data_IF_622234903887
#
_entry.id   IF_622234903887
#
_cell.length_a   1.000
_cell.length_b   1.000
_cell.length_c   1.000
_cell.angle_alpha   90.00
_cell.angle_beta   90.00
_cell.angle_gamma   90.00
#
_symmetry.space_group_name_H-M   'P 1'
#
loop_
_entity.id
_entity.type
_entity.pdbx_description
1 polymer ?
#
# COMPACT_ATOMS: atom_id res chain seq x y z
N UNK A 1 -6.25 -15.11 -11.77
CA UNK A 1 -4.72 -15.07 -11.87
C UNK A 1 -4.14 -14.33 -12.81
N UNK A 2 -3.58 -13.22 -13.18
CA UNK A 2 -3.23 -12.53 -14.25
C UNK A 2 -2.00 -13.26 -14.11
N UNK A 3 -1.27 -14.36 -14.24
CA UNK A 3 -0.12 -15.19 -14.92
C UNK A 3 0.08 -15.27 -16.52
N UNK A 4 1.06 -14.98 -16.93
CA UNK A 4 1.49 -14.90 -18.74
C UNK A 4 2.21 -13.89 -18.52
N UNK A 5 3.11 -14.82 -20.01
CA UNK A 5 3.99 -13.50 -20.53
C UNK A 5 4.16 -12.27 -20.53
N UNK A 6 2.82 -11.49 -20.21
CA UNK A 6 2.82 -10.43 -20.63
C UNK A 6 2.79 -9.53 -19.21
N UNK A 7 2.82 -10.48 -18.07
CA UNK A 7 2.62 -10.01 -16.91
C UNK A 7 4.41 -10.45 -16.01
N UNK A 8 4.97 -9.00 -15.67
CA UNK A 8 6.39 -8.78 -15.71
C UNK A 8 6.41 -8.19 -14.24
N UNK A 9 6.59 -8.99 -13.17
CA UNK A 9 7.20 -8.92 -11.69
C UNK A 9 8.48 -8.36 -11.17
N UNK A 10 8.64 -7.11 -11.04
CA UNK A 10 10.46 -6.52 -10.91
C UNK A 10 10.43 -6.33 -9.30
N UNK A 11 11.54 -6.61 -8.91
CA UNK A 11 11.95 -5.83 -7.45
C UNK A 11 13.51 -5.30 -7.33
N UNK A 12 13.98 -5.20 -6.47
CA UNK A 12 15.03 -4.60 -5.97
C UNK A 12 16.51 -5.69 -7.20
N UNK A 13 15.90 -7.13 -7.14
CA UNK A 13 17.23 -7.86 -7.09
C UNK A 13 17.08 -7.61 -9.03
N UNK A 14 16.00 -7.44 -9.99
CA UNK A 14 15.80 -7.69 -10.82
C UNK A 14 15.38 -6.45 -11.75
N UNK A 15 15.55 -5.05 -11.50
CA UNK A 15 15.02 -4.00 -11.53
C UNK A 15 15.98 -3.60 -12.52
N UNK A 16 17.45 -4.08 -12.60
CA UNK A 16 18.06 -3.34 -14.00
C UNK A 16 17.41 -4.30 -15.42
N UNK A 17 16.59 -4.93 -15.48
CA UNK A 17 16.11 -5.52 -16.48
C UNK A 17 14.72 -4.91 -17.00
N UNK A 18 14.09 -4.07 -16.06
CA UNK A 18 12.97 -3.10 -16.61
C UNK A 18 12.91 -2.61 -18.06
N UNK A 19 14.22 -2.12 -18.39
CA UNK A 19 14.37 -1.05 -19.89
C UNK A 19 13.69 -2.62 -21.04
N UNK A 20 14.71 -3.91 -20.78
CA UNK A 20 14.88 -4.68 -21.35
C UNK A 20 13.09 -5.10 -21.68
N UNK A 21 12.55 -5.55 -20.22
CA UNK A 21 10.97 -5.40 -20.51
C UNK A 21 10.27 -5.17 -20.92
N UNK A 22 9.99 -3.61 -20.87
CA UNK A 22 9.32 -2.70 -21.42
C UNK A 22 9.67 -2.78 -22.95
N UNK A 23 10.86 -2.97 -23.78
CA UNK A 23 11.26 -2.93 -25.21
C UNK A 23 11.02 -4.02 -25.50
N UNK A 24 10.18 -5.10 -25.05
CA UNK A 24 9.78 -6.47 -25.63
C UNK A 24 8.17 -6.30 -25.70
N UNK A 25 7.87 -6.66 -27.30
CA UNK A 25 6.05 -6.48 -26.84
C UNK A 25 5.26 -7.22 -26.31
N UNK A 26 3.79 -6.65 -26.27
CA UNK A 26 3.31 -7.92 -25.60
C UNK A 26 2.68 -9.08 -26.99
N UNK A 27 2.99 -10.06 -26.29
CA UNK A 27 2.87 -11.08 -26.87
C UNK A 27 0.93 -11.69 -26.61
N UNK A 28 0.20 -11.76 -27.89
CA UNK A 28 -1.06 -12.07 -27.88
C UNK A 28 -2.15 -11.57 -27.06
N UNK A 29 -1.42 -10.26 -26.72
CA UNK A 29 -2.71 -9.05 -26.45
C UNK A 29 -2.17 -7.76 -26.88
N UNK A 30 -3.00 -6.81 -26.37
CA UNK A 30 -2.94 -5.51 -26.69
C UNK A 30 -1.68 -4.66 -25.63
N UNK A 31 -1.78 -5.00 -24.68
CA UNK A 31 -0.78 -4.78 -23.59
C UNK A 31 0.07 -5.51 -22.77
N UNK A 32 1.13 -4.75 -21.61
CA UNK A 32 1.77 -5.86 -21.13
C UNK A 32 1.64 -5.10 -19.53
N UNK A 33 1.69 -5.70 -18.72
CA UNK A 33 1.90 -5.65 -17.16
C UNK A 33 3.20 -5.79 -16.08
N UNK A 34 4.12 -4.80 -16.07
CA UNK A 34 5.37 -4.49 -15.44
C UNK A 34 5.08 -3.97 -13.84
N UNK A 35 4.80 -5.00 -12.86
CA UNK A 35 4.43 -4.40 -11.40
C UNK A 35 6.01 -4.28 -10.97
N UNK A 36 6.40 -3.59 -10.60
CA UNK A 36 7.46 -2.79 -10.05
C UNK A 36 7.55 -2.80 -8.44
N UNK A 37 8.04 -3.36 -7.86
CA UNK A 37 7.62 -3.57 -6.01
C UNK A 37 8.76 -3.34 -5.38
N UNK A 38 8.69 -2.55 -4.60
CA UNK A 38 10.21 -1.80 -3.40
C UNK A 38 11.33 -2.12 -4.09
N UNK A 39 11.47 -1.42 -5.31
CA UNK A 39 12.73 -0.71 -6.12
C UNK A 39 14.12 -0.74 -5.56
N UNK A 40 13.57 0.56 -4.61
CA UNK A 40 14.77 1.27 -4.35
C UNK A 40 15.38 2.36 -4.98
N UNK A 41 14.53 2.85 -6.11
CA UNK A 41 14.85 3.86 -7.39
C UNK A 41 13.83 5.42 -6.36
N UNK A 42 13.10 5.13 -5.58
CA UNK A 42 12.46 6.53 -5.04
C UNK A 42 12.83 6.40 -4.03
N UNK A 43 13.93 5.61 -3.11
CA UNK A 43 14.65 6.78 -1.86
C UNK A 43 15.88 7.40 -2.00
N UNK A 44 15.92 7.87 -0.59
CA UNK A 44 16.56 9.15 -0.21
C UNK A 44 18.03 8.13 -0.75
N UNK A 45 19.32 9.14 -1.65
CA UNK A 45 20.36 9.42 -1.45
C UNK A 45 20.86 9.82 -0.29
N UNK A 46 21.21 8.46 0.71
CA UNK A 46 21.95 8.68 1.91
C UNK A 46 23.20 9.94 1.64
N UNK A 47 23.26 11.31 1.91
CA UNK A 47 24.73 12.03 1.57
C UNK A 47 25.38 11.58 3.04
N UNK A 48 26.12 10.29 2.86
CA UNK A 48 27.27 9.81 3.86
C UNK A 48 28.39 9.55 2.93
N UNK A 49 29.53 10.68 2.61
CA UNK A 49 31.02 10.24 2.50
C UNK A 49 31.25 9.87 1.18
N UNK A 50 32.30 10.51 0.72
CA UNK A 50 32.78 10.02 -0.43
C UNK A 50 33.15 9.18 -1.05
N UNK A 51 32.31 8.04 -1.45
CA UNK A 51 32.35 7.00 -2.37
C UNK A 51 31.77 6.12 -2.39
N UNK A 52 30.09 6.34 -2.67
CA UNK A 52 29.38 5.80 -2.81
C UNK A 52 28.57 6.55 -4.18
N UNK A 53 29.08 6.35 -5.11
CA UNK A 53 27.95 7.23 -6.12
C UNK A 53 26.95 5.78 -6.79
N UNK A 54 26.09 5.58 -5.82
CA UNK A 54 24.90 4.59 -6.07
C UNK A 54 24.46 4.12 -7.30
N UNK A 55 24.85 3.05 -7.73
CA UNK A 55 24.71 2.53 -9.30
C UNK A 55 22.98 2.91 -9.41
N UNK A 56 21.94 2.74 -8.55
CA UNK A 56 20.95 2.63 -7.92
C UNK A 56 20.47 4.24 -8.54
N UNK A 57 21.26 5.84 -8.47
CA UNK A 57 21.01 6.93 -8.31
C UNK A 57 20.68 7.40 -10.41
N UNK A 58 22.14 6.70 -10.58
CA UNK A 58 22.03 6.69 -12.11
C UNK A 58 21.31 5.76 -12.69
N UNK A 59 20.64 4.82 -12.13
CA UNK A 59 19.79 3.93 -12.93
C UNK A 59 17.89 4.31 -12.89
N UNK A 60 18.36 5.38 -11.56
CA UNK A 60 16.47 5.86 -11.57
C UNK A 60 16.63 6.71 -12.91
N UNK A 61 17.56 7.77 -12.64
CA UNK A 61 18.04 8.65 -13.87
C UNK A 61 17.88 8.83 -15.22
N UNK A 62 18.39 6.95 -15.80
CA UNK A 62 18.11 6.98 -16.92
C UNK A 62 16.74 6.09 -17.40
N UNK A 63 16.30 5.86 -16.56
CA UNK A 63 15.02 5.02 -16.63
C UNK A 63 13.71 6.72 -16.47
N UNK A 64 14.22 7.69 -16.09
CA UNK A 64 13.50 8.89 -16.10
C UNK A 64 13.47 9.26 -17.43
N UNK A 65 14.72 9.15 -18.20
CA UNK A 65 15.18 9.56 -19.04
C UNK A 65 14.68 8.80 -20.64
N UNK A 66 14.54 7.00 -20.26
CA UNK A 66 14.42 6.67 -21.46
C UNK A 66 12.40 6.47 -21.53
N UNK A 67 12.23 6.86 -20.33
CA UNK A 67 10.41 6.76 -19.98
C UNK A 67 9.82 8.04 -20.84
N UNK A 68 10.57 9.08 -20.76
CA UNK A 68 10.58 10.63 -21.61
C UNK A 68 10.55 10.73 -22.79
N UNK A 69 11.96 9.69 -23.30
CA UNK A 69 12.38 9.77 -25.04
C UNK A 69 11.03 8.73 -25.31
N UNK A 70 10.57 7.75 -24.64
CA UNK A 70 9.86 6.87 -25.29
C UNK A 70 8.34 6.95 -24.77
N UNK A 71 8.04 7.96 -24.30
CA UNK A 71 6.61 7.70 -23.39
C UNK A 71 5.59 7.37 -24.80
N UNK A 72 5.16 8.12 -25.86
CA UNK A 72 3.98 7.84 -27.03
C UNK A 72 4.06 6.41 -27.81
N UNK A 73 5.48 6.01 -27.46
CA UNK A 73 5.40 4.31 -27.97
C UNK A 73 5.11 3.52 -26.72
N UNK A 74 5.47 3.74 -25.50
CA UNK A 74 5.08 2.87 -24.61
C UNK A 74 3.49 3.19 -23.98
N UNK A 75 3.09 4.30 -23.93
CA UNK A 75 1.67 4.80 -23.46
C UNK A 75 0.55 3.81 -23.80
N UNK A 76 0.78 2.80 -25.30
CA UNK A 76 -0.40 2.22 -25.31
C UNK A 76 -0.15 0.65 -25.65
N UNK A 77 1.12 0.35 -25.24
CA UNK A 77 1.47 -1.10 -25.22
C UNK A 77 2.17 -1.62 -23.65
N UNK A 78 2.37 -0.66 -22.98
CA UNK A 78 2.91 -0.90 -21.59
C UNK A 78 2.19 -0.29 -20.29
N UNK A 79 1.66 -0.74 -19.30
CA UNK A 79 1.09 -0.72 -18.47
C UNK A 79 2.39 -1.02 -17.04
N UNK A 80 3.20 0.05 -16.71
CA UNK A 80 4.02 0.27 -15.33
C UNK A 80 3.49 0.86 -14.35
N UNK A 81 3.28 -0.05 -13.09
CA UNK A 81 2.83 0.18 -11.79
C UNK A 81 4.12 -0.22 -10.77
N UNK A 82 4.48 1.43 -10.14
CA UNK A 82 5.86 0.96 -9.28
C UNK A 82 4.71 0.99 -7.86
N UNK A 83 5.09 0.22 -6.83
CA UNK A 83 4.60 -0.01 -5.23
C UNK A 83 5.68 0.01 -4.45
N UNK A 84 5.57 1.56 -3.83
CA UNK A 84 6.83 1.88 -3.07
C UNK A 84 6.27 1.83 -1.41
N UNK A 85 6.51 2.19 -0.85
CA UNK A 85 6.72 2.64 0.76
C UNK A 85 6.70 4.01 0.98
N UNK A 86 7.80 4.20 0.39
CA UNK A 86 8.76 5.87 0.83
C UNK A 86 9.36 5.93 -0.64
N UNK A 87 8.56 7.55 -1.03
CA UNK A 87 9.18 7.72 -2.28
C UNK A 87 9.60 9.72 -2.35
N UNK A 88 10.81 9.56 -2.64
CA UNK A 88 11.65 11.16 -2.96
C UNK A 88 11.40 11.63 -4.14
N UNK A 89 10.73 13.15 -4.18
CA UNK A 89 10.08 13.45 -5.81
C UNK A 89 11.56 13.91 -6.62
N UNK A 90 12.29 12.51 -6.95
CA UNK A 90 13.46 12.51 -7.54
C UNK A 90 13.27 12.59 -9.31
N UNK A 91 13.72 12.66 -9.75
CA UNK A 91 13.57 12.80 -11.68
C UNK A 91 12.42 12.15 -12.42
N UNK A 92 12.41 10.64 -11.88
CA UNK A 92 11.68 9.35 -12.22
C UNK A 92 10.15 9.41 -11.90
N UNK A 93 9.87 10.13 -10.32
CA UNK A 93 8.85 10.61 -10.13
C UNK A 93 8.51 11.41 -10.33
N UNK A 94 8.86 12.79 -10.79
CA UNK A 94 8.37 13.48 -11.74
C UNK A 94 7.55 13.30 -12.98
N UNK A 95 9.14 12.40 -13.72
CA UNK A 95 8.38 11.99 -14.78
C UNK A 95 6.88 11.20 -14.87
N UNK A 96 6.51 10.37 -13.51
CA UNK A 96 5.45 9.87 -13.68
C UNK A 96 4.12 10.73 -13.15
N UNK A 97 4.65 11.32 -12.05
CA UNK A 97 3.87 12.50 -11.61
C UNK A 97 3.26 13.48 -12.86
N UNK A 98 3.99 13.80 -14.00
CA UNK A 98 3.57 14.78 -15.24
C UNK A 98 2.60 13.40 -16.17
N UNK A 99 3.45 12.32 -16.37
CA UNK A 99 2.89 11.87 -17.65
C UNK A 99 1.55 10.52 -17.33
N UNK A 100 1.84 10.21 -15.85
CA UNK A 100 0.80 8.78 -15.62
C UNK A 100 0.08 9.29 -14.50
N UNK A 101 -0.15 8.58 -13.10
CA UNK A 101 -0.95 8.93 -12.01
C UNK A 101 -0.15 8.80 -10.27
N UNK A 102 0.17 9.59 -9.82
CA UNK A 102 0.44 9.31 -8.26
C UNK A 102 -0.33 9.03 -7.47
N UNK A 103 -0.30 7.73 -6.74
CA UNK A 103 -1.34 7.73 -5.64
C UNK A 103 -0.98 7.38 -4.29
N UNK A 104 -0.84 8.63 -3.19
CA UNK A 104 -0.37 7.85 -1.92
C UNK A 104 -1.79 7.98 -1.14
N UNK A 105 -1.07 6.40 -0.27
CA UNK A 105 -2.00 5.98 0.34
C UNK A 105 -1.06 6.01 2.12
N UNK A 106 -1.99 7.21 2.57
CA UNK A 106 -1.31 7.55 3.95
C UNK A 106 -2.11 6.60 4.86
N UNK A 107 -1.48 5.82 6.36
CA UNK A 107 -2.34 5.62 7.32
C UNK A 107 -3.45 6.28 7.33
N UNK A 108 -4.46 5.85 7.96
CA UNK A 108 -5.86 6.07 8.03
C UNK A 108 -5.70 6.67 9.75
N UNK A 109 -6.17 7.77 10.18
CA UNK A 109 -6.02 8.93 11.89
C UNK A 109 -7.18 7.86 12.17
N UNK A 110 -7.01 7.44 13.03
CA UNK A 110 -8.08 6.39 14.27
C UNK A 110 -9.71 7.40 14.12
N UNK A 111 -9.87 8.45 13.92
CA UNK A 111 -10.94 9.24 13.69
C UNK A 111 -11.96 8.86 12.61
N UNK A 112 -11.12 8.75 11.60
CA UNK A 112 -11.42 8.17 10.13
C UNK A 112 -12.08 6.90 10.22
N UNK A 113 -10.92 6.31 10.78
CA UNK A 113 -11.44 4.87 10.91
C UNK A 113 -12.51 4.80 11.89
N UNK A 114 -12.54 4.62 12.99
CA UNK A 114 -13.98 4.99 13.34
C UNK A 114 -15.11 4.98 12.92
N UNK A 115 -15.08 6.47 12.13
CA UNK A 115 -16.32 7.20 11.29
C UNK A 115 -16.70 5.96 10.21
N UNK A 116 -15.55 5.09 9.50
CA UNK A 116 -16.01 3.93 8.57
C UNK A 116 -16.75 2.97 9.22
N UNK A 117 -16.03 2.40 10.28
CA UNK A 117 -16.60 1.52 11.36
C UNK A 117 -17.56 1.50 11.74
N UNK A 118 -18.02 2.61 11.88
CA UNK A 118 -19.64 3.24 12.37
C UNK A 118 -20.51 3.11 11.43
N UNK A 119 -20.01 3.59 10.45
CA UNK A 119 -21.35 3.79 8.57
C UNK A 119 -21.25 1.93 8.46
N UNK A 120 -20.27 1.03 8.30
CA UNK A 120 -20.69 -0.31 8.35
C UNK A 120 -21.36 -1.19 9.61
N UNK A 121 -21.11 -0.40 10.67
CA UNK A 121 -22.11 -1.06 11.64
C UNK A 121 -23.58 -0.60 10.94
N UNK A 122 -23.51 0.52 10.80
CA UNK A 122 -25.07 1.35 10.47
C UNK A 122 -25.78 0.49 9.21
N UNK A 123 -24.74 0.14 8.04
CA UNK A 123 -25.55 -0.75 7.26
C UNK A 123 -25.94 -1.66 7.62
N UNK A 124 -25.71 -2.48 8.88
CA UNK A 124 -26.32 -4.00 9.49
C UNK A 124 -27.35 -3.32 9.94
N UNK A 125 -27.41 -1.84 10.52
CA UNK A 125 -28.55 -1.95 11.59
C UNK A 125 -27.86 -2.33 12.83
N UNK A 126 -26.82 -1.85 13.46
CA UNK A 126 -26.06 -2.74 14.60
C UNK A 126 -25.74 -1.52 15.27
N UNK A 127 -26.19 -1.46 16.55
CA UNK A 127 -25.70 -0.22 17.40
C UNK A 127 -23.96 -0.12 17.86
N UNK A 128 -23.25 0.45 17.92
CA UNK A 128 -22.07 0.96 18.72
C UNK A 128 -21.68 2.27 19.31
N UNK A 129 -21.30 2.76 20.25
CA UNK A 129 -20.81 3.68 20.42
C UNK A 129 -19.20 4.25 19.91
N UNK A 130 -18.46 5.51 20.13
CA UNK A 130 -17.51 6.30 20.05
C UNK A 130 -16.47 5.43 21.09
N UNK A 131 -16.47 5.18 22.25
CA UNK A 131 -15.62 5.09 22.85
C UNK A 131 -15.49 3.38 22.64
N UNK A 132 -16.34 2.17 22.44
CA UNK A 132 -16.04 0.92 22.28
C UNK A 132 -15.59 0.87 20.78
N UNK A 133 -15.64 1.69 19.50
CA UNK A 133 -14.94 1.86 18.13
C UNK A 133 -13.46 2.30 18.61
N UNK A 134 -13.11 2.65 19.32
CA UNK A 134 -11.90 3.10 19.82
C UNK A 134 -10.99 2.04 20.32
N UNK A 135 -11.86 1.23 21.52
CA UNK A 135 -11.60 0.51 22.40
C UNK A 135 -11.30 -0.84 21.25
N UNK A 136 -12.01 -1.14 19.86
CA UNK A 136 -11.78 -2.03 19.25
C UNK A 136 -10.04 -1.49 18.36
N UNK A 137 -10.31 -0.19 18.22
CA UNK A 137 -8.87 -0.25 17.53
C UNK A 137 -7.73 0.17 18.28
N UNK A 138 -7.92 0.12 19.74
CA UNK A 138 -6.45 0.62 20.22
C UNK A 138 -5.86 -1.24 20.62
N UNK A 139 -6.90 -1.76 20.74
CA UNK A 139 -6.53 -3.59 20.81
C UNK A 139 -6.71 -4.58 19.78
N UNK A 140 -7.10 -3.94 18.64
CA UNK A 140 -6.61 -4.56 17.16
C UNK A 140 -5.99 -4.08 16.41
N UNK A 141 -5.23 -3.02 16.68
CA UNK A 141 -4.58 -2.02 15.80
C UNK A 141 -5.03 -1.09 14.80
N UNK A 142 -4.47 -0.24 13.91
CA UNK A 142 -5.07 0.57 12.76
C UNK A 142 -5.02 -0.21 11.37
N UNK A 143 -4.60 -1.50 11.53
CA UNK A 143 -5.03 -2.19 10.01
C UNK A 143 -6.71 -2.00 9.49
N UNK A 144 -6.97 -1.55 8.63
CA UNK A 144 -8.65 -0.89 8.04
C UNK A 144 -8.73 -2.69 7.60
N UNK A 145 -8.27 -3.46 7.13
CA UNK A 145 -8.50 -5.12 6.64
C UNK A 145 -8.84 -5.77 7.92
N UNK A 146 -8.17 -5.63 8.73
CA UNK A 146 -8.10 -7.00 10.42
C UNK A 146 -9.24 -6.13 11.21
N UNK A 147 -9.47 -4.87 10.94
CA UNK A 147 -10.51 -3.66 12.35
C UNK A 147 -11.86 -4.17 10.62
N UNK A 148 -12.11 -4.38 9.81
CA UNK A 148 -13.12 -5.00 9.29
C UNK A 148 -13.73 -6.21 9.40
N UNK A 149 -12.84 -7.03 9.15
CA UNK A 149 -13.11 -8.73 9.91
C UNK A 149 -13.06 -8.65 11.35
N UNK A 150 -12.99 -8.07 12.39
CA UNK A 150 -12.91 -8.05 13.09
C UNK A 150 -14.35 -7.40 13.35
N UNK A 151 -14.92 -6.23 12.87
CA UNK A 151 -15.83 -5.83 13.43
C UNK A 151 -17.52 -6.71 12.72
N UNK A 152 -16.92 -7.04 11.54
CA UNK A 152 -18.03 -7.89 10.80
C UNK A 152 -17.88 -9.14 12.40
N UNK A 153 -17.10 -9.76 12.16
CA UNK A 153 -17.41 -11.10 13.34
C UNK A 153 -18.55 -10.42 14.65
N UNK A 154 -18.40 -9.07 15.17
CA UNK A 154 -18.85 -8.21 16.20
C UNK A 154 -20.27 -8.41 15.76
N UNK A 155 -20.56 -8.04 14.62
CA UNK A 155 -22.08 -7.66 13.61
C UNK A 155 -22.84 -8.74 13.59
N UNK A 156 -21.81 -10.02 13.64
CA UNK A 156 -22.67 -11.57 13.22
C UNK A 156 -23.00 -12.21 15.01
N UNK A 157 -22.06 -11.63 15.58
CA UNK A 157 -22.79 -12.17 16.89
C UNK A 157 -24.28 -11.41 17.50
N UNK A 158 -23.54 -10.60 17.46
CA UNK A 158 -25.06 -9.04 18.19
C UNK A 158 -26.03 -9.29 16.99
N UNK A 159 -26.02 -9.38 15.80
CA UNK A 159 -27.29 -9.50 15.01
C UNK A 159 -27.91 -8.15 14.45
N UNK A 160 -28.98 -8.13 13.90
CA UNK A 160 -29.88 -6.70 13.14
C UNK A 160 -30.15 -6.30 14.70
N UNK A 161 -30.06 -4.98 15.20
CA UNK A 161 -30.46 -3.95 16.18
C UNK A 161 -29.71 -4.64 17.52
N UNK A 162 -28.97 -5.18 17.72
CA UNK A 162 -27.75 -5.32 18.82
C UNK A 162 -27.07 -4.53 19.11
N UNK A 163 -26.25 -4.54 20.00
CA UNK A 163 -25.57 -3.51 20.35
C UNK A 163 -24.18 -4.04 20.85
N UNK A 164 -22.90 -3.48 19.62
CA UNK A 164 -21.47 -3.90 20.09
C UNK A 164 -21.18 -3.33 21.25
N UNK A 165 -20.28 -3.83 22.53
CA UNK A 165 -19.71 -3.69 24.00
C UNK A 165 -18.44 -3.93 24.22
N UNK A 166 -17.80 -3.51 24.82
CA UNK A 166 -16.44 -3.94 25.29
C UNK A 166 -16.21 -5.26 25.74
N UNK A 167 -17.48 -5.85 26.32
CA UNK A 167 -17.39 -7.29 26.47
C UNK A 167 -17.35 -7.85 25.53
N UNK A 168 -17.93 -7.56 24.75
CA UNK A 168 -18.17 -8.36 23.19
C UNK A 168 -16.72 -8.47 22.53
N UNK A 169 -16.69 -7.47 22.31
CA UNK A 169 -14.67 -7.06 21.74
C UNK A 169 -13.81 -8.24 22.98
N UNK A 170 -13.82 -8.02 23.80
CA UNK A 170 -12.93 -8.76 24.70
C UNK A 170 -13.43 -10.58 24.30
N UNK A 171 -14.45 -10.85 24.09
CA UNK A 171 -14.95 -12.22 23.89
C UNK A 171 -14.26 -12.77 22.39
N UNK A 172 -14.54 -11.77 21.53
CA UNK A 172 -14.45 -12.51 20.09
C UNK A 172 -13.30 -11.78 19.11
N UNK A 173 -12.58 -10.35 20.01
CA UNK A 173 -11.43 -9.79 18.67
C UNK A 173 -10.36 -10.42 19.42
N UNK A 174 -9.42 -10.65 18.02
CA UNK A 174 -7.96 -11.47 18.26
C UNK A 174 -7.56 -9.71 17.96
N UNK A 175 -6.41 -9.69 19.81
CA UNK A 175 -5.87 -8.76 19.80
C UNK A 175 -4.15 -8.72 19.52
N UNK A 176 -3.89 -7.93 18.86
CA UNK A 176 -2.27 -7.39 18.66
C UNK A 176 -1.65 -7.42 19.79
N UNK A 177 -0.67 -7.81 19.90
CA UNK A 177 0.43 -8.08 20.96
C UNK A 177 1.08 -6.97 21.19
N UNK A 178 1.02 -5.91 20.15
CA UNK A 178 2.34 -5.03 20.15
C UNK A 178 1.56 -3.85 20.89
N UNK A 179 0.22 -3.72 21.53
CA UNK A 179 -0.05 -2.39 22.11
C UNK A 179 0.60 -2.96 23.78
N UNK A 180 0.83 -4.55 23.85
CA UNK A 180 0.78 -4.85 25.46
C UNK A 180 2.44 -4.54 26.20
N UNK A 181 3.40 -4.24 24.89
CA UNK A 181 4.40 -4.33 25.15
C UNK A 181 4.95 -2.91 25.91
N UNK A 182 4.37 -1.85 25.19
CA UNK A 182 4.79 -0.35 25.39
C UNK A 182 4.33 -0.02 26.87
N UNK A 183 2.87 -0.71 27.11
CA UNK A 183 2.60 -0.60 28.81
C UNK A 183 3.41 -0.94 29.79
N UNK A 184 4.19 -1.96 29.11
CA UNK A 184 5.39 -2.49 30.34
C UNK A 184 6.86 -2.03 30.30
N UNK A 185 7.04 -1.09 29.55
CA UNK A 185 8.01 -0.35 29.50
C UNK A 185 7.94 1.42 30.55
N UNK A 186 6.63 1.69 31.20
CA UNK A 186 6.32 2.94 31.44
C UNK A 186 6.36 3.03 33.34
N UNK A 187 7.15 1.98 33.70
CA UNK A 187 6.89 2.30 35.02
C UNK A 187 8.21 2.01 35.40
#
# INVERSE_FOLDING_TARGET
>A
MINGINYIQIDNNNISEIIADIQTPAFGYPKKLIIAKDTGLFQKTAKRGKKAVSTENNFADKLAEYLKENFELIKDEVIIVFIENETEKNELYQVIDKDGCVCNFEKQKPIDIAKRLKAICNSYKVNVDGATLNYLIDSCGTSMQDLINEIRKQIEYVGQGGTITKETIDLLAIKQFESVIFDLTDT
#
